data_IF_486677052818
#
_entry.id   IF_486677052818
#
_cell.length_a   1.000
_cell.length_b   1.000
_cell.length_c   1.000
_cell.angle_alpha   90.00
_cell.angle_beta   90.00
_cell.angle_gamma   90.00
#
_symmetry.space_group_name_H-M   'P 1'
#
loop_
_entity.id
_entity.type
_entity.pdbx_description
1 polymer ?
#
# COMPACT_ATOMS: atom_id res chain seq x y z
N UNK A 1 13.02 11.91 5.20
CA UNK A 1 12.24 13.02 3.99
C UNK A 1 13.58 14.29 3.81
N UNK A 2 13.96 13.97 2.15
CA UNK A 2 15.05 14.87 1.91
C UNK A 2 14.03 16.46 2.41
N UNK A 3 14.98 17.27 2.45
CA UNK A 3 13.87 18.68 2.82
C UNK A 3 13.95 19.38 1.46
N UNK A 4 13.29 18.93 0.58
CA UNK A 4 13.05 19.42 -0.81
C UNK A 4 11.60 20.27 -0.43
N UNK A 5 11.46 21.47 -0.62
CA UNK A 5 10.77 22.65 -1.08
C UNK A 5 10.47 21.97 -2.51
N UNK A 6 9.04 21.09 -2.45
CA UNK A 6 8.40 21.15 -3.45
C UNK A 6 7.66 21.99 -3.78
N UNK A 7 7.88 22.20 -5.69
CA UNK A 7 6.87 23.08 -6.32
C UNK A 7 5.67 22.76 -6.48
N UNK A 8 4.62 23.39 -6.98
CA UNK A 8 3.18 22.93 -7.35
C UNK A 8 2.94 22.53 -8.60
N UNK A 9 3.73 22.43 -9.11
CA UNK A 9 3.91 21.65 -9.83
C UNK A 9 4.73 20.11 -10.00
N UNK A 10 5.45 20.04 -9.16
CA UNK A 10 6.44 18.92 -8.18
C UNK A 10 4.75 17.41 -8.02
N UNK A 11 4.12 18.72 -6.61
CA UNK A 11 2.87 17.82 -6.31
C UNK A 11 1.84 17.41 -7.77
N UNK A 12 1.38 18.19 -8.41
CA UNK A 12 0.65 17.56 -9.60
C UNK A 12 1.59 16.27 -9.98
N UNK A 13 3.05 16.26 -10.36
CA UNK A 13 3.50 15.15 -10.97
C UNK A 13 3.19 14.10 -9.79
N UNK A 14 3.72 13.98 -8.61
CA UNK A 14 3.88 13.23 -7.27
C UNK A 14 2.46 12.54 -7.86
N UNK A 15 1.17 13.29 -7.64
CA UNK A 15 -0.27 12.39 -7.88
C UNK A 15 -0.19 12.44 -9.18
N UNK A 16 0.12 12.50 -10.14
CA UNK A 16 -0.11 11.57 -11.12
C UNK A 16 0.79 10.42 -11.19
N UNK A 17 1.62 10.31 -10.86
CA UNK A 17 2.45 9.44 -10.70
C UNK A 17 1.95 8.30 -9.68
N UNK A 18 1.17 8.72 -8.68
CA UNK A 18 0.41 7.89 -7.47
C UNK A 18 -0.97 7.39 -8.45
N UNK A 19 -1.62 8.12 -8.79
CA UNK A 19 -2.79 7.83 -9.53
C UNK A 19 -2.55 6.51 -10.90
N UNK A 20 -1.20 6.91 -11.41
CA UNK A 20 -0.46 5.72 -12.27
C UNK A 20 -0.15 4.53 -11.92
N UNK A 21 0.47 4.23 -10.90
CA UNK A 21 0.73 3.30 -9.62
C UNK A 21 -0.12 2.49 -9.75
N UNK A 22 -1.36 3.01 -8.66
CA UNK A 22 -2.40 2.64 -7.94
C UNK A 22 -3.09 1.33 -8.93
N UNK A 23 -3.46 1.51 -10.70
CA UNK A 23 -3.80 1.33 -11.64
C UNK A 23 -3.06 -0.29 -11.54
N UNK A 24 -1.65 -0.21 -11.74
CA UNK A 24 -0.85 -1.74 -11.49
C UNK A 24 -0.91 -2.07 -10.81
N UNK A 25 -0.78 -1.97 -9.45
CA UNK A 25 -0.29 -2.14 -7.82
C UNK A 25 -1.42 -3.03 -7.11
N UNK A 26 -2.78 -1.88 -6.96
CA UNK A 26 -3.95 -1.98 -6.17
C UNK A 26 -4.99 -0.95 -6.71
N UNK A 27 -6.05 -1.70 -7.59
CA UNK A 27 -6.89 -0.34 -7.71
C UNK A 27 -8.09 0.26 -6.52
N UNK A 28 -8.76 1.14 -7.03
CA UNK A 28 -9.34 1.21 -6.20
C UNK A 28 -10.81 0.64 -5.65
N UNK A 29 -11.28 0.00 -7.02
CA UNK A 29 -12.08 -1.05 -6.99
C UNK A 29 -11.64 -2.60 -5.89
N UNK A 30 -10.65 -3.07 -6.30
CA UNK A 30 -9.90 -3.70 -5.88
C UNK A 30 -9.81 -3.61 -3.72
N UNK A 31 -9.14 -2.17 -3.83
CA UNK A 31 -9.64 -1.92 -2.15
C UNK A 31 -11.02 -2.18 -1.87
N UNK A 32 -11.91 -1.50 -2.42
CA UNK A 32 -13.31 -1.34 -1.86
C UNK A 32 -13.26 -2.95 -1.53
N UNK A 33 -13.31 -3.81 -2.24
CA UNK A 33 -13.40 -5.48 -2.11
C UNK A 33 -12.68 -5.53 -1.56
N UNK A 34 -11.22 -5.73 -0.56
CA UNK A 34 -10.86 -5.69 0.40
C UNK A 34 -11.88 -4.71 1.79
N UNK A 35 -12.22 -4.00 1.56
CA UNK A 35 -12.28 -3.23 3.01
C UNK A 35 -14.27 -3.75 3.01
N UNK A 36 -14.85 -4.43 2.14
CA UNK A 36 -16.22 -5.11 2.45
C UNK A 36 -15.91 -6.19 2.98
N UNK A 37 -15.00 -7.24 2.89
CA UNK A 37 -14.53 -8.10 3.43
C UNK A 37 -14.26 -8.21 4.98
N UNK A 38 -14.27 -7.13 5.62
CA UNK A 38 -13.59 -6.79 7.14
C UNK A 38 -14.58 -7.41 7.74
N UNK A 39 -14.05 -7.47 9.42
CA UNK A 39 -12.74 -7.65 9.79
C UNK A 39 -11.49 -8.55 8.75
N UNK A 40 -10.74 -8.37 8.70
CA UNK A 40 -9.77 -9.21 7.85
C UNK A 40 -8.90 -9.86 8.99
N UNK A 41 -8.30 -11.06 8.96
CA UNK A 41 -7.32 -11.71 9.17
C UNK A 41 -6.25 -11.68 7.91
N UNK A 42 -4.83 -12.59 8.24
CA UNK A 42 -3.89 -12.49 8.15
C UNK A 42 -4.18 -13.05 6.49
N UNK A 43 -4.47 -14.20 6.50
CA UNK A 43 -4.70 -15.34 5.62
C UNK A 43 -5.73 -14.51 4.71
N UNK A 44 -6.78 -13.46 4.68
CA UNK A 44 -7.32 -13.02 3.92
C UNK A 44 -6.96 -11.41 3.30
N UNK A 45 -5.53 -10.88 3.84
CA UNK A 45 -4.63 -10.11 3.42
C UNK A 45 -4.05 -11.56 1.86
N UNK A 46 -3.51 -12.30 2.39
CA UNK A 46 -2.71 -13.35 1.42
C UNK A 46 -3.55 -13.78 0.25
N UNK A 47 -5.05 -14.18 0.76
CA UNK A 47 -5.46 -14.68 -0.63
C UNK A 47 -6.00 -13.48 -0.97
N UNK A 48 -6.59 -12.09 -1.03
CA UNK A 48 -6.47 -11.03 -1.97
C UNK A 48 -4.92 -10.46 -2.60
N UNK A 49 -4.26 -10.81 -1.86
CA UNK A 49 -2.69 -10.32 -2.46
C UNK A 49 -2.65 -11.27 -3.81
N UNK A 50 -2.55 -12.67 -3.43
CA UNK A 50 -2.89 -13.87 -4.62
C UNK A 50 -4.17 -13.48 -5.97
N UNK A 51 -5.33 -13.14 -4.88
CA UNK A 51 -6.23 -12.75 -6.22
C UNK A 51 -6.07 -11.31 -6.95
N UNK A 52 -5.41 -10.41 -6.68
CA UNK A 52 -4.96 -9.22 -7.51
C UNK A 52 -4.03 -8.81 -8.02
N UNK A 53 -3.27 -10.03 -7.63
CA UNK A 53 -1.93 -10.50 -8.08
C UNK A 53 -0.77 -9.04 -7.81
N UNK A 54 -0.76 -9.37 -6.23
CA UNK A 54 -0.08 -8.24 -5.53
C UNK A 54 0.55 -8.61 -5.01
N UNK A 55 1.80 -7.55 -4.44
CA UNK A 55 2.15 -8.32 -2.79
C UNK A 55 1.04 -8.05 -1.42
N UNK A 56 1.27 -8.81 -0.23
CA UNK A 56 0.69 -8.31 0.82
C UNK A 56 0.81 -7.33 1.47
N UNK A 57 2.47 -6.77 1.32
CA UNK A 57 3.00 -5.82 1.77
C UNK A 57 2.45 -4.26 1.05
N UNK A 58 1.73 -4.13 -0.62
CA UNK A 58 0.82 -3.76 -0.68
C UNK A 58 -0.43 -3.20 -0.19
N UNK A 59 -1.35 -4.00 0.26
CA UNK A 59 -2.83 -4.00 0.55
C UNK A 59 -2.69 -3.66 1.80
N UNK A 60 -1.34 -3.84 2.68
CA UNK A 60 -0.85 -3.54 4.08
C UNK A 60 -0.47 -1.85 4.36
N UNK A 61 0.30 -1.46 2.87
CA UNK A 61 1.49 -0.45 3.62
C UNK A 61 0.00 0.65 2.81
N UNK A 62 -1.11 0.24 1.97
CA UNK A 62 -1.86 1.40 1.24
C UNK A 62 -3.51 1.61 2.76
N UNK A 63 -3.63 0.12 3.30
CA UNK A 63 -4.22 0.48 4.58
C UNK A 63 -3.52 1.29 5.96
N UNK A 64 -2.43 0.84 5.88
CA UNK A 64 -1.56 1.98 7.15
C UNK A 64 -1.77 3.04 6.69
N UNK A 65 -1.46 3.73 5.14
CA UNK A 65 -1.36 4.99 4.86
C UNK A 65 -2.40 5.88 4.96
N UNK A 66 -3.90 5.28 5.08
CA UNK A 66 -4.69 5.47 4.66
C UNK A 66 -5.71 5.50 6.46
N UNK A 67 -4.38 4.97 7.24
CA UNK A 67 -5.10 4.52 8.36
C UNK A 67 -5.71 3.99 8.77
N UNK A 68 -6.18 2.84 8.30
CA UNK A 68 -7.17 2.29 8.70
C UNK A 68 -6.75 1.25 9.35
N UNK A 69 -5.64 0.50 9.17
CA UNK A 69 -5.33 -0.67 10.42
C UNK A 69 -3.28 0.27 11.21
N UNK A 70 -3.23 -0.37 12.04
CA UNK A 70 -1.88 0.20 12.73
C UNK A 70 -0.41 -0.24 11.97
N UNK A 71 0.29 0.40 12.09
CA UNK A 71 1.59 0.14 11.49
C UNK A 71 2.96 -0.62 12.22
N UNK A 72 2.18 -1.58 13.03
CA UNK A 72 2.43 -2.27 13.62
C UNK A 72 2.00 -3.85 13.23
N UNK A 73 1.23 -3.95 12.39
CA UNK A 73 0.55 -4.81 11.86
C UNK A 73 1.17 -5.29 10.98
N UNK A 74 2.22 -5.94 10.70
CA UNK A 74 2.97 -6.91 9.53
C UNK A 74 4.44 -6.98 9.62
N UNK A 75 5.19 -6.80 10.71
CA UNK A 75 6.34 -7.53 10.85
C UNK A 75 7.52 -8.81 10.68
N UNK A 76 6.11 -9.29 9.61
CA UNK A 76 6.56 -10.35 9.05
C UNK A 76 7.31 -10.42 7.70
N UNK A 77 6.54 -9.26 7.29
CA UNK A 77 6.94 -8.94 5.21
C UNK A 77 8.46 -7.65 5.15
N UNK A 78 8.74 -7.58 6.60
CA UNK A 78 10.36 -6.73 6.53
C UNK A 78 11.48 -7.51 7.09
N UNK A 79 12.22 -8.00 5.66
CA UNK A 79 13.64 -7.91 6.24
C UNK A 79 14.76 -7.36 6.17
N UNK A 80 15.64 -7.09 7.67
CA UNK A 80 16.84 -6.21 7.83
C UNK A 80 17.43 -6.16 6.54
N UNK A 81 17.83 -4.85 6.13
CA UNK A 81 19.21 -4.22 5.60
C UNK A 81 20.24 -4.83 5.94
N UNK A 82 20.96 -5.46 6.45
CA UNK A 82 22.69 -5.26 6.18
C UNK A 82 23.23 -4.40 5.60
N UNK A 83 24.17 -3.28 5.89
CA UNK A 83 25.35 -2.37 5.16
C UNK A 83 25.95 -2.73 5.46
N UNK A 84 27.09 -3.30 4.53
CA UNK A 84 28.58 -4.03 4.48
C UNK A 84 29.82 -2.68 4.75
#
# INVERSE_FOLDING_TARGET
MEKVEYSDKDLIKEKEADDFACKWTLTDDEEAEILAAAPLEEDDIRNFAEQFNTHPAIIIGRLQHKKLIPYSLDREYFEPVIFE
#
